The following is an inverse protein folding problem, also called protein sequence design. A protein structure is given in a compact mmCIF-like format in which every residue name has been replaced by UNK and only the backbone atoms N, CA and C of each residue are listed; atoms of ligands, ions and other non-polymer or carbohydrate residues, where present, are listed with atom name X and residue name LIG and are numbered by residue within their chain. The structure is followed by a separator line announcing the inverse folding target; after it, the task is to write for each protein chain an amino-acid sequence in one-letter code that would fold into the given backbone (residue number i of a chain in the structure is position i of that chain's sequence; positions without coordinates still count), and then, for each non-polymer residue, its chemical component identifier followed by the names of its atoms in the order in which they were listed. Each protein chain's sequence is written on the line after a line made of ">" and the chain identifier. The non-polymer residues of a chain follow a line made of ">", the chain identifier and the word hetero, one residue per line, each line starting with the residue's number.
data_IF_775787361399
#
_entry.id   IF_775787361399
#
_cell.length_a   1.000
_cell.length_b   1.000
_cell.length_c   1.000
_cell.angle_alpha   90.00
_cell.angle_beta   90.00
_cell.angle_gamma   90.00
#
_symmetry.space_group_name_H-M   'P 1'
#
loop_
_entity.id
_entity.type
_entity.pdbx_description
1 polymer ?
#
# COMPACT_ATOMS: atom_id res chain seq x y z
N UNK A 1 15.94 -18.25 -8.03
CA UNK A 1 16.82 -19.10 -7.02
C UNK A 1 15.74 -19.80 -6.06
N UNK A 2 15.63 -20.90 -5.66
CA UNK A 2 14.90 -21.71 -5.22
C UNK A 2 14.62 -21.47 -3.54
N UNK A 3 14.32 -20.79 -2.33
CA UNK A 3 14.76 -19.91 -1.52
C UNK A 3 13.27 -20.24 -0.47
N UNK A 4 13.76 -20.29 1.03
CA UNK A 4 12.29 -20.50 2.09
C UNK A 4 12.40 -18.66 2.64
N UNK A 5 11.30 -18.40 2.69
CA UNK A 5 11.27 -17.13 3.61
C UNK A 5 11.23 -17.42 5.22
N UNK A 6 12.21 -16.72 5.68
CA UNK A 6 12.24 -16.72 7.10
C UNK A 6 11.66 -15.73 8.21
N UNK A 7 11.52 -14.91 7.81
CA UNK A 7 11.02 -13.58 8.32
C UNK A 7 10.24 -12.58 7.30
N UNK A 8 9.52 -12.10 8.09
CA UNK A 8 9.18 -10.83 7.43
C UNK A 8 9.39 -9.60 7.85
N UNK A 9 9.69 -8.48 6.97
CA UNK A 9 9.92 -7.11 7.98
C UNK A 9 8.97 -6.10 7.81
N UNK A 10 9.22 -5.25 9.00
CA UNK A 10 8.53 -4.26 9.06
C UNK A 10 7.52 -3.61 7.85
N UNK A 11 8.20 -3.01 7.12
CA UNK A 11 8.21 -2.45 5.91
C UNK A 11 6.85 -3.91 5.11
N UNK A 12 7.25 -5.05 5.28
CA UNK A 12 6.09 -5.98 4.61
C UNK A 12 6.84 -6.76 3.40
N UNK A 13 8.27 -6.61 3.47
CA UNK A 13 9.13 -7.65 2.72
C UNK A 13 9.14 -8.42 3.79
N UNK A 14 8.93 -9.55 3.09
CA UNK A 14 9.39 -11.21 3.41
C UNK A 14 11.59 -11.26 3.13
N UNK A 15 12.01 -12.24 4.09
CA UNK A 15 13.28 -12.01 4.10
C UNK A 15 13.72 -13.56 4.16
N UNK A 16 14.36 -13.40 2.79
CA UNK A 16 15.41 -14.73 2.59
C UNK A 16 16.67 -14.21 2.76
N UNK A 17 17.63 -15.63 3.43
CA UNK A 17 18.72 -15.64 3.73
C UNK A 17 19.91 -16.57 3.15
N UNK A 18 19.98 -16.70 2.06
CA UNK A 18 20.88 -17.45 1.34
C UNK A 18 22.14 -17.47 1.72
N UNK A 19 22.97 -18.79 1.85
CA UNK A 19 24.18 -18.73 2.32
C UNK A 19 25.47 -18.29 1.62
N UNK A 20 25.34 -17.40 0.78
CA UNK A 20 26.31 -16.97 -0.03
C UNK A 20 26.38 -15.88 -0.68
N UNK A 21 24.92 -14.83 -0.24
CA UNK A 21 24.98 -13.77 -0.63
C UNK A 21 24.11 -13.17 0.61
N UNK A 22 24.03 -11.77 0.48
CA UNK A 22 23.29 -10.61 1.31
C UNK A 22 22.04 -10.92 1.29
N UNK A 23 21.29 -11.02 2.30
CA UNK A 23 19.73 -10.80 2.62
C UNK A 23 19.01 -10.63 1.40
N UNK A 24 18.08 -11.07 1.14
CA UNK A 24 17.16 -10.67 0.11
C UNK A 24 16.12 -10.34 0.65
N UNK A 25 15.52 -9.35 0.25
CA UNK A 25 14.15 -8.40 0.77
C UNK A 25 12.61 -9.00 -0.79
N UNK A 26 12.14 -9.15 -0.03
CA UNK A 26 10.82 -9.90 -1.64
C UNK A 26 9.70 -9.22 -0.74
N UNK A 27 8.59 -8.43 -2.18
CA UNK A 27 7.55 -7.98 -1.65
C UNK A 27 6.22 -9.40 -1.33
N UNK A 28 5.44 -9.56 -0.74
CA UNK A 28 4.38 -10.05 -1.19
C UNK A 28 4.27 -11.64 -0.87
N UNK A 29 5.17 -11.82 -0.03
CA UNK A 29 5.78 -12.95 0.13
C UNK A 29 5.56 -13.08 1.99
N UNK A 30 5.32 -14.27 2.37
CA UNK A 30 5.45 -14.12 4.12
C UNK A 30 6.31 -15.81 4.30
N UNK A 31 6.74 -15.75 5.91
CA UNK A 31 7.54 -16.97 6.41
C UNK A 31 6.87 -18.19 5.97
N UNK A 32 7.45 -19.47 5.69
CA UNK A 32 7.45 -20.78 5.83
C UNK A 32 6.78 -20.86 3.88
N UNK A 33 7.12 -20.24 3.68
CA UNK A 33 7.14 -19.96 1.85
C UNK A 33 8.01 -20.49 0.89
N UNK A 34 7.91 -21.18 0.12
CA UNK A 34 8.67 -21.86 -0.91
C UNK A 34 8.96 -21.23 -1.96
N UNK A 35 9.74 -20.47 -2.29
CA UNK A 35 9.99 -19.70 -4.00
C UNK A 35 11.21 -19.37 -4.36
N UNK A 36 10.81 -19.14 -5.70
CA UNK A 36 11.84 -18.80 -6.79
C UNK A 36 11.59 -17.14 -6.31
N UNK A 37 13.05 -16.83 -6.59
CA UNK A 37 13.63 -15.61 -6.48
C UNK A 37 14.18 -14.90 -7.54
N UNK A 38 13.55 -14.18 -8.36
CA UNK A 38 14.38 -13.13 -9.29
C UNK A 38 15.37 -12.07 -8.55
N UNK A 39 16.41 -11.64 -8.74
CA UNK A 39 16.85 -10.49 -7.88
C UNK A 39 16.65 -9.28 -9.05
N UNK A 40 15.85 -8.13 -8.36
CA UNK A 40 15.58 -6.64 -9.36
C UNK A 40 16.91 -5.88 -8.65
N UNK A 41 17.58 -5.62 -7.61
CA UNK A 41 18.27 -4.80 -6.91
C UNK A 41 18.93 -5.45 -6.53
N UNK A 42 20.82 -4.91 -6.47
CA UNK A 42 21.62 -5.26 -5.75
C UNK A 42 22.67 -4.14 -4.92
N UNK A 43 22.25 -4.19 -3.58
CA UNK A 43 22.98 -3.12 -2.34
C UNK A 43 24.32 -3.86 -2.09
N UNK A 44 24.89 -3.19 -1.19
CA UNK A 44 26.19 -3.63 -0.57
C UNK A 44 25.69 -4.83 0.73
N UNK A 45 24.69 -4.59 1.36
CA UNK A 45 24.33 -5.32 2.40
C UNK A 45 23.14 -6.16 2.29
N UNK A 46 22.48 -5.87 0.99
CA UNK A 46 21.08 -6.39 1.10
C UNK A 46 20.35 -6.43 -0.57
N UNK A 47 20.10 -7.00 -0.85
CA UNK A 47 19.41 -7.33 -2.34
C UNK A 47 17.64 -7.25 -2.58
N UNK A 48 17.22 -6.64 -3.06
CA UNK A 48 15.51 -6.84 -3.49
C UNK A 48 14.99 -7.76 -4.69
N UNK A 49 14.28 -8.86 -4.43
CA UNK A 49 13.92 -9.34 -5.47
C UNK A 49 12.52 -9.48 -5.85
N UNK A 50 11.71 -10.38 -6.96
CA UNK A 50 10.72 -10.46 -6.48
C UNK A 50 10.58 -12.27 -6.79
N UNK A 51 9.77 -12.45 -6.29
CA UNK A 51 8.62 -13.78 -6.33
C UNK A 51 8.74 -13.88 -7.25
N UNK A 52 8.87 -14.83 -8.15
CA UNK A 52 8.20 -15.55 -9.77
C UNK A 52 7.71 -16.97 -9.61
N UNK A 53 8.01 -18.17 -8.74
CA UNK A 53 6.77 -18.83 -8.62
C UNK A 53 7.11 -19.14 -7.16
N UNK A 54 5.86 -20.08 -6.62
CA UNK A 54 5.75 -20.57 -5.69
C UNK A 54 5.77 -22.32 -5.25
N UNK A 55 6.31 -22.42 -4.77
CA UNK A 55 6.88 -24.46 -4.57
C UNK A 55 6.12 -24.68 -3.29
N UNK A 56 5.55 -23.98 -2.17
CA UNK A 56 4.93 -24.13 -1.16
C UNK A 56 4.35 -22.42 -0.45
N UNK A 57 3.06 -22.77 0.04
CA UNK A 57 2.45 -21.82 0.50
C UNK A 57 2.71 -21.82 2.15
N UNK A 58 2.53 -20.84 2.67
CA UNK A 58 2.23 -20.87 3.52
C UNK A 58 0.86 -20.73 4.36
N UNK A 59 0.56 -21.76 5.82
CA UNK A 59 -0.76 -22.17 6.35
C UNK A 59 -1.60 -20.35 6.63
N UNK A 60 -0.77 -19.47 7.04
CA UNK A 60 -0.82 -18.18 7.24
C UNK A 60 -0.94 -17.10 6.13
N UNK A 61 -1.14 -17.69 4.78
CA UNK A 61 -1.22 -16.60 3.37
C UNK A 61 -2.89 -17.19 3.52
N UNK A 62 -3.33 -15.93 3.20
CA UNK A 62 -4.88 -16.17 3.07
C UNK A 62 -5.19 -14.61 0.94
N UNK A 63 -6.24 -15.00 0.84
CA UNK A 63 -6.66 -14.55 -0.96
C UNK A 63 -6.56 -12.54 -0.08
N UNK A 64 -6.12 -11.89 -0.84
CA UNK A 64 -6.06 -10.46 -0.75
C UNK A 64 -7.41 -10.11 -0.82
N UNK A 65 -8.25 -9.34 -0.16
CA UNK A 65 -10.17 -8.87 0.03
C UNK A 65 -9.86 -7.95 -1.49
N UNK A 66 -8.55 -7.06 -1.85
CA UNK A 66 -8.67 -5.85 -2.43
C UNK A 66 -7.76 -6.44 -3.63
N UNK A 67 -8.73 -6.49 -5.06
CA UNK A 67 -8.25 -6.35 -6.19
C UNK A 67 -6.88 -5.63 -6.84
N UNK A 68 -6.56 -4.66 -6.14
CA UNK A 68 -5.50 -3.91 -6.77
C UNK A 68 -3.96 -3.79 -5.75
N UNK A 69 -4.38 -5.07 -4.46
CA UNK A 69 -3.40 -5.86 -3.88
C UNK A 69 -2.03 -5.67 -4.57
N UNK A 70 -0.86 -5.92 -4.08
CA UNK A 70 0.53 -5.96 -4.88
C UNK A 70 0.32 -4.48 -5.83
N UNK A 71 -0.25 -4.11 -6.31
CA UNK A 71 0.06 -2.66 -6.89
C UNK A 71 -0.18 -1.54 -6.78
N UNK A 72 -1.46 -1.39 -5.42
CA UNK A 72 -1.64 -0.11 -4.60
C UNK A 72 -0.76 0.10 -3.47
N UNK A 73 -0.25 1.30 -3.45
CA UNK A 73 1.19 1.50 -2.43
C UNK A 73 0.15 1.67 -0.67
N UNK A 74 -0.93 1.21 -0.62
CA UNK A 74 -1.75 1.09 0.90
C UNK A 74 -1.51 -0.43 0.94
N UNK A 75 -1.85 -1.11 1.16
CA UNK A 75 -1.59 -2.31 1.92
C UNK A 75 -0.45 -2.95 1.86
N UNK A 76 0.00 -3.38 3.01
CA UNK A 76 1.24 -4.42 2.99
C UNK A 76 0.83 -5.85 2.81
N UNK A 77 0.27 -6.21 3.80
CA UNK A 77 -0.04 -7.91 4.46
C UNK A 77 -1.51 -7.79 4.23
N UNK A 78 -2.20 -7.78 2.94
CA UNK A 78 -3.51 -8.59 2.91
C UNK A 78 -3.64 -10.07 2.35
N UNK A 79 -2.42 -10.34 2.07
CA UNK A 79 -1.86 -11.95 1.62
C UNK A 79 -1.49 -12.79 2.98
N UNK A 80 -1.60 -12.12 4.03
CA UNK A 80 -1.38 -12.76 5.43
C UNK A 80 -2.66 -12.86 6.12
N UNK A 81 -2.59 -13.68 6.91
CA UNK A 81 -4.34 -14.08 8.14
C UNK A 81 -4.22 -12.68 9.06
N UNK A 82 -5.15 -12.28 9.81
CA UNK A 82 -5.22 -11.17 10.36
C UNK A 82 -4.58 -11.53 11.75
N UNK A 83 -4.56 -12.63 12.21
CA UNK A 83 -4.19 -12.97 13.38
C UNK A 83 -2.41 -13.23 13.44
N UNK A 84 -1.77 -13.55 12.20
CA UNK A 84 -0.78 -13.80 12.10
C UNK A 84 0.36 -11.88 11.43
N UNK A 85 -0.72 -11.27 11.22
CA UNK A 85 -0.44 -9.95 11.35
C UNK A 85 -0.18 -9.14 12.47
N UNK A 86 -1.24 -9.78 13.48
CA UNK A 86 -1.13 -9.63 14.90
C UNK A 86 0.37 -10.10 15.46
N UNK A 87 0.92 -11.23 15.18
CA UNK A 87 2.02 -11.78 15.87
C UNK A 87 3.23 -10.94 15.28
N UNK A 88 3.36 -10.85 13.97
CA UNK A 88 4.39 -9.79 13.21
C UNK A 88 4.70 -8.50 14.57
N UNK A 89 3.19 -7.85 14.20
CA UNK A 89 2.96 -6.81 15.12
C UNK A 89 3.26 -6.49 16.47
N UNK A 90 3.41 -7.54 17.32
CA UNK A 90 3.75 -7.80 18.34
C UNK A 90 5.49 -7.90 18.10
N UNK A 91 5.69 -9.18 17.81
CA UNK A 91 7.53 -9.45 17.19
C UNK A 91 7.90 -8.24 17.02
N UNK A 92 7.62 -6.99 15.85
CA UNK A 92 8.37 -6.15 15.69
C UNK A 92 8.49 -5.14 17.13
N UNK A 93 7.78 -4.96 18.04
CA UNK A 93 7.94 -4.48 19.53
C UNK A 93 8.94 -4.74 20.12
N UNK A 94 8.41 -6.32 20.35
CA UNK A 94 9.39 -7.13 20.64
C UNK A 94 11.26 -6.96 20.38
N UNK A 95 11.06 -6.89 18.81
CA UNK A 95 12.24 -6.88 18.32
C UNK A 95 12.94 -5.45 18.59
N UNK A 96 12.39 -4.65 18.65
CA UNK A 96 12.76 -3.05 18.57
C UNK A 96 13.04 -2.74 20.11
N UNK A 97 12.39 -3.18 21.11
CA UNK A 97 13.04 -3.19 22.69
C UNK A 97 14.10 -3.81 22.89
N UNK A 98 14.29 -5.22 22.50
CA UNK A 98 15.50 -6.06 22.82
C UNK A 98 16.80 -5.23 21.79
N UNK A 99 16.49 -4.92 20.69
CA UNK A 99 17.92 -4.78 20.08
C UNK A 99 18.29 -3.19 19.87
N UNK A 100 17.26 -2.44 19.75
CA UNK A 100 17.44 -0.93 20.14
C UNK A 100 17.45 -0.45 21.08
N UNK A 101 16.64 -0.74 21.92
CA UNK A 101 16.36 -0.24 23.68
C UNK A 101 17.02 -0.76 24.51
N UNK A 102 17.31 -2.39 24.19
CA UNK A 102 18.42 -3.07 24.89
C UNK A 102 17.41 -3.16 26.56
N UNK A 103 15.94 -3.23 26.29
CA UNK A 103 15.03 -3.12 27.36
C UNK A 103 14.56 -4.81 27.38
N UNK A 104 14.52 -5.94 28.03
CA UNK A 104 14.11 -7.16 28.66
C UNK A 104 13.01 -6.57 29.02
N UNK A 105 11.73 -6.43 28.58
CA UNK A 105 10.73 -6.54 29.16
C UNK A 105 9.10 -7.44 28.43
N UNK A 106 8.26 -8.54 28.51
CA UNK A 106 7.60 -8.97 28.16
C UNK A 106 6.45 -8.14 26.94
N UNK A 107 6.72 -8.04 25.99
CA UNK A 107 5.65 -7.59 25.36
C UNK A 107 4.15 -8.42 25.23
N UNK A 108 2.93 -6.94 25.57
CA UNK A 108 1.81 -8.08 25.93
C UNK A 108 1.35 -8.49 24.44
N UNK A 109 0.36 -9.26 24.19
CA UNK A 109 -0.71 -9.40 23.09
C UNK A 109 -1.13 -7.94 22.43
N UNK A 110 -1.22 -7.94 21.26
CA UNK A 110 -1.55 -7.01 20.58
C UNK A 110 -3.16 -6.67 20.55
N UNK A 111 -3.79 -5.66 20.81
CA UNK A 111 -5.01 -5.33 20.74
C UNK A 111 -5.53 -5.55 19.56
N UNK A 112 -6.56 -6.65 18.98
CA UNK A 112 -7.02 -6.15 17.67
C UNK A 112 -8.49 -5.54 17.43
N UNK A 113 -7.87 -4.79 16.32
CA UNK A 113 -9.10 -3.65 15.65
C UNK A 113 -10.43 -4.44 15.86
N UNK A 114 -11.40 -4.06 16.07
CA UNK A 114 -12.79 -4.60 15.91
C UNK A 114 -13.12 -4.28 14.90
N UNK A 115 -12.81 -3.77 13.85
CA UNK A 115 -13.07 -3.71 12.36
C UNK A 115 -11.81 -3.64 11.43
N UNK A 116 -11.38 -4.93 10.70
CA UNK A 116 -10.40 -5.07 9.54
C UNK A 116 -10.67 -4.03 8.59
N UNK A 117 -11.97 -4.19 8.01
CA UNK A 117 -11.95 -3.62 6.87
C UNK A 117 -13.17 -2.16 7.16
N UNK A 118 -13.02 -1.18 5.80
CA UNK A 118 -13.69 -0.18 5.97
C UNK A 118 -13.93 0.97 7.37
N UNK A 119 -12.40 0.86 7.83
CA UNK A 119 -11.56 1.38 9.44
C UNK A 119 -11.19 2.49 9.16
N UNK A 120 -11.45 3.44 7.68
CA UNK A 120 -10.04 4.32 7.76
C UNK A 120 -11.37 5.56 8.12
N UNK A 121 -11.03 6.25 8.44
CA UNK A 121 -11.56 7.86 8.72
C UNK A 121 -11.00 9.11 7.92
N UNK A 122 -10.13 8.61 7.17
CA UNK A 122 -9.62 9.41 6.36
C UNK A 122 -9.13 9.20 4.93
N UNK A 123 -9.12 9.21 3.93
CA UNK A 123 -8.66 9.36 2.80
C UNK A 123 -8.22 9.97 1.77
N UNK A 124 -6.81 10.09 1.52
CA UNK A 124 -6.24 10.96 0.38
C UNK A 124 -5.78 10.50 -0.81
N UNK A 125 -6.72 11.12 -1.79
CA UNK A 125 -6.64 10.58 -3.21
C UNK A 125 -5.45 11.59 -4.20
N UNK A 126 -5.12 10.73 -5.16
CA UNK A 126 -4.79 11.54 -6.29
C UNK A 126 -5.22 11.77 -7.24
N UNK A 127 -5.39 12.91 -7.93
CA UNK A 127 -5.82 12.84 -9.47
C UNK A 127 -4.47 12.59 -10.55
N UNK A 128 -4.69 12.23 -11.39
CA UNK A 128 -3.89 11.69 -12.67
C UNK A 128 -4.81 11.31 -13.40
N UNK A 129 -3.54 10.50 -14.45
CA UNK A 129 -3.81 9.77 -15.78
C UNK A 129 -3.82 8.57 -16.18
N UNK A 130 -5.11 7.96 -15.98
CA UNK A 130 -4.99 6.35 -16.39
C UNK A 130 -4.05 6.30 -17.62
N UNK A 131 -3.76 5.03 -18.09
CA UNK A 131 -2.93 4.58 -19.78
C UNK A 131 -3.44 5.22 -20.47
N UNK A 132 -4.68 5.57 -20.75
CA UNK A 132 -5.10 5.75 -22.11
C UNK A 132 -5.40 7.48 -22.10
N UNK A 133 -4.77 8.18 -20.82
CA UNK A 133 -4.73 9.49 -20.82
C UNK A 133 -5.81 10.25 -20.03
N UNK A 134 -7.16 9.28 -19.97
CA UNK A 134 -7.99 10.15 -19.29
C UNK A 134 -8.13 10.15 -17.75
N UNK A 135 -8.63 11.23 -17.12
CA UNK A 135 -8.44 11.66 -15.79
C UNK A 135 -8.90 10.73 -15.02
N UNK A 136 -8.04 10.27 -13.98
CA UNK A 136 -8.43 9.38 -13.18
C UNK A 136 -8.17 9.93 -11.30
N UNK A 137 -8.82 9.20 -10.62
CA UNK A 137 -8.86 9.65 -9.17
C UNK A 137 -8.35 8.29 -8.33
N UNK A 138 -7.14 8.43 -7.65
CA UNK A 138 -6.75 6.94 -6.88
C UNK A 138 -5.71 7.11 -5.91
N UNK A 139 -4.94 5.97 -6.22
CA UNK A 139 -3.62 5.88 -4.86
C UNK A 139 -2.78 5.83 -5.61
N UNK A 140 -1.36 6.65 -5.62
CA UNK A 140 0.45 6.23 -5.87
C UNK A 140 0.21 4.38 -6.13
N UNK A 141 0.91 3.80 -7.05
CA UNK A 141 1.30 2.57 -7.07
C UNK A 141 2.79 2.62 -5.40
N UNK A 142 3.35 1.57 -5.12
CA UNK A 142 4.31 1.04 -4.41
C UNK A 142 5.23 1.39 -4.93
N UNK A 143 6.01 3.15 -4.51
CA UNK A 143 7.26 3.04 -5.09
C UNK A 143 7.34 4.51 -6.27
N UNK A 144 5.93 4.40 -6.73
CA UNK A 144 5.63 5.63 -8.21
C UNK A 144 4.90 6.40 -7.52
N UNK A 145 5.59 7.38 -7.21
CA UNK A 145 4.69 8.63 -6.39
C UNK A 145 4.29 9.72 -7.84
N UNK A 146 4.74 9.71 -9.11
CA UNK A 146 3.96 10.14 -10.45
C UNK A 146 3.08 9.71 -10.98
N UNK A 147 2.58 8.66 -10.66
CA UNK A 147 2.15 7.90 -10.97
C UNK A 147 0.60 7.51 -10.51
N UNK A 148 -0.48 7.29 -10.80
CA UNK A 148 -2.00 7.82 -10.04
C UNK A 148 -2.63 6.08 -10.91
N UNK A 149 -3.05 5.21 -9.79
CA UNK A 149 -3.38 3.97 -10.11
C UNK A 149 -5.15 4.39 -10.07
N UNK A 150 -5.88 4.13 -11.40
CA UNK A 150 -7.18 3.98 -11.37
C UNK A 150 -7.86 2.94 -10.15
N UNK A 151 -8.47 3.45 -9.30
CA UNK A 151 -9.07 2.10 -8.29
C UNK A 151 -10.79 2.13 -8.53
N UNK A 152 -11.27 0.98 -8.23
CA UNK A 152 -12.39 0.96 -8.90
C UNK A 152 -13.31 1.14 -6.68
N UNK A 153 -12.63 0.36 -5.99
CA UNK A 153 -12.93 0.19 -4.62
C UNK A 153 -12.05 -0.32 -3.63
N UNK A 154 -11.68 0.42 -2.44
CA UNK A 154 -10.74 0.29 -1.48
C UNK A 154 -11.70 -0.66 -0.40
N UNK A 155 -11.17 -1.57 0.01
CA UNK A 155 -11.51 -2.38 1.18
C UNK A 155 -11.25 -2.18 2.31
N UNK A 156 -10.41 -1.01 2.56
CA UNK A 156 -10.53 -0.30 4.06
C UNK A 156 -10.83 1.08 4.04
N UNK A 157 -11.05 1.77 3.05
CA UNK A 157 -12.16 2.94 3.01
C UNK A 157 -13.26 2.75 3.21
N UNK A 158 -14.06 3.67 4.00
CA UNK A 158 -15.69 3.12 3.83
C UNK A 158 -15.86 3.87 2.49
N UNK A 159 -17.44 2.84 1.95
CA UNK A 159 -18.08 2.78 1.09
C UNK A 159 -18.57 4.40 0.60
N UNK A 160 -18.83 4.79 1.56
CA UNK A 160 -19.52 6.42 1.68
C UNK A 160 -18.45 7.13 0.97
N UNK A 161 -17.15 7.33 1.24
CA UNK A 161 -16.01 7.82 0.77
C UNK A 161 -15.80 7.72 -0.59
N UNK A 162 -15.98 6.17 -1.11
CA UNK A 162 -15.73 5.83 -2.27
C UNK A 162 -16.24 6.76 -3.67
N UNK A 163 -17.87 6.57 -2.71
CA UNK A 163 -19.22 7.19 -3.62
C UNK A 163 -19.18 8.89 -3.94
N UNK A 164 -18.60 9.30 -2.51
CA UNK A 164 -17.79 10.84 -2.91
C UNK A 164 -16.55 10.47 -3.86
N UNK A 165 -15.65 9.75 -3.81
CA UNK A 165 -14.83 10.06 -4.84
C UNK A 165 -15.12 9.78 -6.49
N UNK A 166 -16.16 8.87 -6.32
CA UNK A 166 -16.67 8.29 -7.92
C UNK A 166 -17.67 9.45 -8.45
N UNK A 167 -18.18 10.13 -7.33
CA UNK A 167 -18.89 11.34 -7.96
C UNK A 167 -17.96 12.84 -8.11
N UNK A 168 -17.30 13.07 -7.50
CA UNK A 168 -16.47 13.59 -7.46
C UNK A 168 -15.30 13.82 -9.39
N UNK A 169 -15.00 12.64 -9.18
CA UNK A 169 -14.35 12.44 -10.77
C UNK A 169 -15.17 12.30 -11.71
N UNK A 170 -16.26 11.80 -11.92
CA UNK A 170 -17.52 11.99 -13.17
C UNK A 170 -17.93 13.79 -12.85
N UNK A 171 -17.97 14.29 -12.01
CA UNK A 171 -18.08 15.86 -12.52
C UNK A 171 -17.00 16.39 -12.88
N UNK A 172 -15.64 15.74 -12.42
CA UNK A 172 -14.71 16.97 -13.19
C UNK A 172 -14.31 16.14 -14.75
N UNK A 173 -14.32 14.96 -15.11
CA UNK A 173 -14.43 14.89 -16.33
C UNK A 173 -15.91 14.96 -17.39
N UNK A 174 -16.86 15.51 -16.72
CA UNK A 174 -17.71 16.12 -17.38
C UNK A 174 -17.48 17.72 -17.98
N UNK A 175 -16.74 18.27 -16.91
CA UNK A 175 -16.20 19.61 -16.52
C UNK A 175 -14.98 19.65 -17.58
N UNK A 176 -14.14 18.87 -17.91
CA UNK A 176 -13.37 18.62 -18.58
C UNK A 176 -11.64 18.94 -17.87
N UNK A 177 -11.81 18.92 -16.86
CA UNK A 177 -10.96 19.52 -15.83
C UNK A 177 -9.36 18.36 -15.80
N UNK A 178 -8.52 19.30 -15.86
CA UNK A 178 -7.47 18.22 -16.04
C UNK A 178 -7.06 18.03 -14.63
N UNK A 179 -6.35 17.05 -14.24
CA UNK A 179 -5.12 16.69 -13.49
C UNK A 179 -3.67 17.56 -13.41
N UNK A 180 -3.44 17.94 -12.49
CA UNK A 180 -2.32 18.87 -12.07
C UNK A 180 -1.21 17.90 -12.09
N UNK A 181 -0.17 18.22 -13.06
CA UNK A 181 0.97 17.61 -13.79
C UNK A 181 2.34 18.14 -12.75
N UNK A 182 2.88 17.70 -11.94
CA UNK A 182 4.38 18.47 -10.92
C UNK A 182 5.86 18.80 -11.70
N UNK A 183 5.78 17.94 -12.93
CA UNK A 183 6.85 18.06 -13.66
C UNK A 183 6.54 19.48 -15.24
N UNK A 184 5.20 19.23 -15.50
CA UNK A 184 4.98 20.21 -16.46
C UNK A 184 4.20 21.92 -15.58
N UNK A 185 3.95 21.47 -14.09
CA UNK A 185 2.90 22.78 -13.40
C UNK A 185 1.48 22.90 -14.36
N UNK A 186 1.10 22.18 -14.99
CA UNK A 186 -0.23 22.21 -15.74
C UNK A 186 -0.99 21.16 -15.41
N UNK A 187 -2.47 21.86 -15.37
CA UNK A 187 -3.59 21.28 -15.04
C UNK A 187 -4.19 22.06 -13.70
N UNK A 188 -5.33 21.48 -12.90
CA UNK A 188 -6.05 21.88 -12.05
C UNK A 188 -5.75 20.86 -10.94
N UNK A 189 -6.23 19.98 -11.10
CA UNK A 189 -6.71 19.16 -9.98
C UNK A 189 -5.32 18.21 -9.31
N UNK A 190 -4.93 18.95 -8.08
CA UNK A 190 -4.34 18.12 -7.02
C UNK A 190 -4.59 16.97 -6.90
N UNK A 191 -5.20 16.68 -5.51
CA UNK A 191 -5.92 15.62 -5.06
C UNK A 191 -7.58 16.33 -3.87
N UNK A 192 -7.84 15.03 -3.50
CA UNK A 192 -9.02 14.84 -3.30
C UNK A 192 -8.91 14.54 -1.89
N UNK A 193 -8.93 14.83 -0.07
CA UNK A 193 -9.14 14.45 0.83
C UNK A 193 -10.23 14.12 1.34
N UNK A 194 -10.92 13.19 1.65
CA UNK A 194 -11.83 13.13 2.77
C UNK A 194 -11.59 12.28 4.27
N UNK A 195 -12.25 13.21 4.89
CA UNK A 195 -12.11 12.62 6.26
C UNK A 195 -13.63 13.31 6.68
N UNK A 196 -13.81 11.83 8.13
CA UNK A 196 -15.08 11.76 8.84
C UNK A 196 -15.21 10.75 10.00
N UNK A 197 -16.68 10.91 10.51
CA UNK A 197 -16.70 9.64 11.23
C UNK A 197 -17.90 9.14 10.83
N UNK A 198 -18.63 7.91 11.48
CA UNK A 198 -19.17 7.25 11.03
C UNK A 198 -20.96 8.59 10.20
N UNK A 199 -21.23 9.11 11.21
CA UNK A 199 -22.52 9.81 10.53
C UNK A 199 -21.80 11.01 9.45
N UNK A 200 -20.84 11.80 9.54
CA UNK A 200 -20.05 13.17 8.41
C UNK A 200 -18.86 12.92 8.26
N UNK A 201 -19.10 14.01 7.17
CA UNK A 201 -17.65 13.45 6.17
C UNK A 201 -17.69 15.07 5.23
N UNK A 202 -16.17 15.56 5.75
CA UNK A 202 -15.46 16.48 5.09
C UNK A 202 -14.97 16.30 3.82
N UNK A 203 -14.70 16.81 2.26
CA UNK A 203 -13.85 16.74 1.62
C UNK A 203 -13.39 18.24 1.06
N UNK A 204 -11.85 18.06 0.94
CA UNK A 204 -11.11 18.92 0.56
C UNK A 204 -10.94 18.63 -0.68
N UNK A 205 -10.76 19.63 -1.59
CA UNK A 205 -10.27 19.78 -2.86
C UNK A 205 -9.32 20.05 -2.54
N UNK A 206 -7.94 20.22 -3.12
CA UNK A 206 -6.59 20.51 -3.57
C UNK A 206 -6.46 20.81 -5.20
N UNK A 207 -6.81 22.46 -5.48
CA UNK A 207 -6.73 22.83 -6.67
C UNK A 207 -4.88 23.48 -7.16
N UNK A 208 -4.63 23.05 -8.13
CA UNK A 208 -3.61 24.57 -8.57
C UNK A 208 -3.89 25.88 -8.83
N UNK A 209 -3.21 26.59 -8.28
CA UNK A 209 -3.38 28.47 -9.13
C UNK A 209 -3.29 28.94 -9.83
N UNK A 210 -2.23 28.23 -10.49
CA UNK A 210 -2.04 28.65 -12.09
C UNK A 210 -3.19 27.45 -13.24
N UNK A 211 -3.84 28.66 -13.92
CA UNK A 211 -4.29 28.57 -14.88
C UNK A 211 -4.08 28.89 -15.89
N UNK A 212 -3.42 28.06 -17.30
CA UNK A 212 -3.31 28.15 -18.68
C UNK A 212 -4.67 27.75 -19.33
N UNK A 213 -5.13 26.78 -18.66
CA UNK A 213 -6.34 25.78 -19.28
C UNK A 213 -7.51 26.54 -18.95
N UNK A 214 -8.18 26.91 -18.24
CA UNK A 214 -9.82 27.66 -17.98
C UNK A 214 -9.44 28.79 -18.44
N UNK A 215 -9.34 29.31 -19.40
CA UNK A 215 -10.02 30.96 -19.82
C UNK A 215 -11.27 30.79 -19.15
#
# INVERSE_FOLDING_TARGET
>A
MKQTVVDVAVDGYGVLRPADTPAVLVPFVIEEEVVDVEVIHRKKQLWYGAAVSWHATSPHRTEPACTDFGRCGGCRWQMMTYAHQLHHKRRFVEQALHHIGHIAVEVPPVVPSPQVWHYRNKAEYAFGRDAQGNLTLGFHPRGEFAQVLPINQCQIVPERFERVRQAILREAQQLGLAAYDPRTHRGLLRSLLIRGTEQEAIALLMIAEDRPDVA
#
